data_IF_591785963946
#
_entry.id   IF_591785963946
#
_cell.length_a   1.000
_cell.length_b   1.000
_cell.length_c   1.000
_cell.angle_alpha   90.00
_cell.angle_beta   90.00
_cell.angle_gamma   90.00
#
_symmetry.space_group_name_H-M   'P 1'
#
loop_
_entity.id
_entity.type
_entity.pdbx_description
1 polymer ?
#
# COMPACT_ATOMS: atom_id res chain seq x y z
N UNK A 1 45.59 -26.29 34.85
CA UNK A 1 46.10 -25.59 33.55
C UNK A 1 45.65 -25.67 32.52
N UNK A 2 45.03 -24.57 31.90
CA UNK A 2 44.36 -24.40 30.48
C UNK A 2 42.85 -25.64 30.31
N UNK A 3 41.74 -25.02 29.82
CA UNK A 3 41.44 -23.64 29.26
C UNK A 3 40.99 -24.08 28.18
N UNK A 4 40.05 -24.08 27.21
CA UNK A 4 38.83 -24.47 26.51
C UNK A 4 37.68 -24.02 26.28
N UNK A 5 37.47 -22.74 25.74
CA UNK A 5 36.18 -22.08 25.62
C UNK A 5 35.06 -22.58 24.58
N UNK A 6 33.88 -22.43 24.93
CA UNK A 6 32.86 -22.77 24.05
C UNK A 6 33.16 -21.60 22.50
N UNK A 7 32.99 -21.80 21.38
CA UNK A 7 32.93 -21.03 20.89
C UNK A 7 31.36 -20.43 20.79
N UNK A 8 31.32 -19.31 20.72
CA UNK A 8 29.98 -18.31 20.73
C UNK A 8 29.37 -18.42 19.07
N UNK A 9 28.36 -19.08 19.10
CA UNK A 9 27.59 -18.36 18.01
C UNK A 9 27.10 -17.08 17.91
N UNK A 10 28.21 -16.58 16.85
CA UNK A 10 28.06 -14.55 16.61
C UNK A 10 26.89 -14.72 16.08
N UNK A 11 25.40 -14.40 17.17
CA UNK A 11 24.01 -14.78 16.49
C UNK A 11 24.14 -12.88 16.44
N UNK A 12 24.56 -12.32 15.88
CA UNK A 12 24.17 -11.10 15.22
C UNK A 12 22.71 -11.09 14.50
N UNK A 13 21.85 -11.34 15.28
CA UNK A 13 20.30 -10.71 15.39
C UNK A 13 20.21 -9.15 15.26
N UNK A 14 20.02 -9.32 14.12
CA UNK A 14 19.02 -7.99 13.96
C UNK A 14 18.52 -6.92 14.99
N UNK A 15 18.89 -5.80 15.84
CA UNK A 15 18.09 -5.98 17.00
C UNK A 15 17.03 -4.63 16.64
N UNK A 16 15.96 -5.45 16.64
CA UNK A 16 14.75 -5.20 16.68
C UNK A 16 14.54 -3.17 17.03
N UNK A 17 14.03 -2.19 16.27
CA UNK A 17 14.18 -1.21 16.76
C UNK A 17 12.48 -1.27 17.32
N UNK A 18 12.25 -0.93 18.91
CA UNK A 18 11.05 -1.41 19.39
C UNK A 18 10.67 0.34 19.67
N UNK A 19 11.07 1.23 19.03
CA UNK A 19 9.92 3.04 18.56
C UNK A 19 10.85 3.46 17.48
N UNK A 20 10.25 4.75 17.28
CA UNK A 20 11.05 5.28 16.08
C UNK A 20 12.34 6.20 16.06
N UNK A 21 13.06 6.39 15.16
CA UNK A 21 12.71 6.63 13.95
C UNK A 21 12.98 5.78 13.26
N UNK A 22 11.77 4.89 12.32
CA UNK A 22 11.35 4.09 11.42
C UNK A 22 12.35 4.17 10.22
N UNK A 23 13.31 3.30 9.60
CA UNK A 23 13.86 2.90 8.35
C UNK A 23 12.65 2.41 7.28
N UNK A 24 12.72 2.98 6.61
CA UNK A 24 11.20 2.65 5.82
C UNK A 24 11.71 2.10 4.24
N UNK A 25 11.40 0.73 3.27
CA UNK A 25 11.35 0.74 2.57
C UNK A 25 9.81 0.82 1.63
N UNK A 26 9.63 2.28 0.82
CA UNK A 26 8.38 2.10 0.26
C UNK A 26 8.59 1.77 -1.31
N UNK A 27 7.20 0.89 -1.67
CA UNK A 27 7.49 0.38 -3.04
C UNK A 27 5.55 0.93 -3.34
N UNK A 28 6.08 1.62 -4.42
CA UNK A 28 4.73 1.87 -5.70
C UNK A 28 4.92 2.62 -6.85
N UNK A 29 3.84 3.03 -6.98
CA UNK A 29 4.34 3.32 -8.83
C UNK A 29 2.54 4.67 -9.18
N UNK A 30 1.57 4.55 -9.07
CA UNK A 30 0.70 5.56 -9.20
C UNK A 30 0.76 6.61 -8.47
N UNK A 31 0.07 7.69 -8.90
CA UNK A 31 -0.82 9.22 -7.75
C UNK A 31 -1.00 8.17 -6.90
N UNK A 32 -2.03 7.15 -6.26
CA UNK A 32 -2.80 6.76 -5.04
C UNK A 32 -1.60 6.51 -4.30
N UNK A 33 -0.51 5.95 -4.58
CA UNK A 33 1.02 5.46 -4.05
C UNK A 33 1.85 6.85 -3.68
N UNK A 34 2.07 7.77 -4.54
CA UNK A 34 2.73 8.99 -4.34
C UNK A 34 2.01 10.12 -3.02
N UNK A 35 0.61 9.74 -2.56
CA UNK A 35 0.25 10.37 -1.87
C UNK A 35 0.95 9.87 -0.39
N UNK A 36 0.92 8.39 -0.54
CA UNK A 36 1.37 7.78 1.02
C UNK A 36 3.46 8.09 1.07
N UNK A 37 3.94 8.19 -0.26
CA UNK A 37 5.00 8.37 -0.10
C UNK A 37 5.34 10.26 0.22
N UNK A 38 4.48 10.85 -0.31
CA UNK A 38 4.47 12.42 0.43
C UNK A 38 4.23 12.42 1.76
N UNK A 39 3.43 11.62 2.20
CA UNK A 39 3.43 11.74 3.69
C UNK A 39 4.81 11.11 4.61
N UNK A 40 5.22 10.20 4.14
CA UNK A 40 6.30 9.43 4.28
C UNK A 40 7.77 10.30 4.78
N UNK A 41 7.51 11.30 3.51
CA UNK A 41 8.77 12.20 3.21
C UNK A 41 8.37 13.23 4.23
N UNK A 42 7.60 13.96 4.15
CA UNK A 42 7.16 14.80 5.10
C UNK A 42 7.37 14.14 6.75
N UNK A 43 7.01 13.21 7.32
CA UNK A 43 7.50 13.09 8.60
C UNK A 43 9.01 12.33 8.19
N UNK A 44 9.57 12.63 8.09
CA UNK A 44 11.08 11.85 7.65
C UNK A 44 11.58 13.50 8.14
N UNK A 45 11.11 14.48 6.95
CA UNK A 45 11.51 15.97 7.36
C UNK A 45 11.14 16.61 8.94
N UNK A 46 10.27 16.37 9.17
CA UNK A 46 9.97 16.49 10.67
C UNK A 46 10.59 15.88 11.78
N UNK A 47 11.70 17.04 12.43
CA UNK A 47 12.87 16.59 13.49
C UNK A 47 12.40 17.36 15.07
N UNK A 48 11.09 17.31 15.10
CA UNK A 48 10.00 17.19 16.42
C UNK A 48 9.60 15.93 16.16
N UNK A 49 9.21 15.09 16.05
CA UNK A 49 8.65 14.02 15.68
C UNK A 49 9.41 12.65 16.00
N UNK A 50 10.54 12.96 15.13
CA UNK A 50 11.31 11.70 14.37
C UNK A 50 11.33 10.56 14.17
N UNK A 51 9.75 10.06 13.11
CA UNK A 51 9.38 9.11 12.95
C UNK A 51 9.46 8.08 11.89
N UNK A 52 10.51 8.99 11.03
CA UNK A 52 11.27 8.49 9.86
C UNK A 52 12.54 8.98 9.46
N UNK A 53 13.98 7.64 9.84
CA UNK A 53 15.31 8.16 9.62
C UNK A 53 15.90 8.09 8.71
N UNK A 54 14.93 6.85 7.52
CA UNK A 54 15.48 6.16 6.39
C UNK A 54 14.36 6.40 5.52
N UNK A 55 13.90 6.92 4.41
CA UNK A 55 13.22 6.52 3.66
C UNK A 55 13.58 6.25 1.79
N UNK A 56 13.66 5.22 1.59
CA UNK A 56 14.01 4.42 0.05
C UNK A 56 12.58 4.14 -0.77
N UNK A 57 12.97 4.22 -1.76
CA UNK A 57 11.84 4.22 -3.13
C UNK A 57 12.50 2.67 -3.76
N UNK A 58 11.39 1.96 -4.17
CA UNK A 58 11.52 1.01 -5.23
C UNK A 58 10.02 1.35 -6.09
N UNK A 59 10.45 1.54 -7.40
CA UNK A 59 9.46 1.96 -7.92
C UNK A 59 9.45 0.52 -9.28
N UNK A 60 9.01 0.74 -10.82
CA UNK A 60 8.99 -0.29 -11.49
C UNK A 60 9.26 0.64 -12.70
N UNK A 61 10.06 -0.11 -13.93
CA UNK A 61 10.54 0.41 -14.69
C UNK A 61 9.55 1.15 -15.55
N UNK A 62 9.68 2.48 -16.53
CA UNK A 62 8.41 2.92 -17.38
C UNK A 62 9.26 3.46 -18.88
N UNK A 63 8.62 3.22 -19.67
CA UNK A 63 9.12 3.37 -20.93
C UNK A 63 9.04 5.54 -21.50
N UNK A 64 7.85 5.85 -20.29
CA UNK A 64 8.03 7.53 -20.11
C UNK A 64 9.27 8.09 -19.64
N UNK A 65 10.03 8.89 -20.10
CA UNK A 65 11.35 9.42 -19.79
C UNK A 65 10.95 9.97 -18.42
N UNK A 66 9.91 10.57 -18.03
CA UNK A 66 9.96 11.77 -17.15
C UNK A 66 8.91 10.17 -15.90
N UNK A 67 8.86 9.26 -16.29
CA UNK A 67 8.59 8.16 -14.91
C UNK A 67 7.50 7.94 -14.52
N UNK A 68 7.09 7.21 -14.09
CA UNK A 68 5.60 6.87 -12.90
C UNK A 68 5.62 7.89 -11.95
N UNK A 69 4.07 8.14 -11.62
CA UNK A 69 4.07 9.68 -10.36
C UNK A 69 5.30 9.43 -9.46
N UNK A 70 5.17 8.13 -8.97
CA UNK A 70 6.35 7.56 -7.47
C UNK A 70 7.72 7.59 -7.89
N UNK A 71 8.37 7.63 -9.06
CA UNK A 71 9.16 7.73 -9.62
C UNK A 71 9.76 9.42 -9.35
N UNK A 72 8.44 9.99 -10.03
CA UNK A 72 8.67 11.52 -10.09
C UNK A 72 8.79 12.31 -8.78
N UNK A 73 7.95 11.99 -8.02
CA UNK A 73 8.44 12.54 -7.25
C UNK A 73 9.18 12.00 -6.17
N UNK A 74 10.08 10.98 -5.74
CA UNK A 74 11.29 10.60 -5.42
C UNK A 74 12.48 11.31 -5.85
N UNK A 75 12.69 11.55 -7.20
CA UNK A 75 13.45 12.07 -7.49
C UNK A 75 13.40 13.73 -7.62
N UNK A 76 12.65 14.67 -7.47
CA UNK A 76 12.46 15.61 -7.15
C UNK A 76 12.55 15.84 -5.69
N UNK A 77 12.24 14.85 -5.22
CA UNK A 77 12.24 15.24 -3.65
C UNK A 77 14.27 14.75 -3.12
N UNK A 78 14.81 14.45 -4.04
CA UNK A 78 16.05 13.68 -3.98
C UNK A 78 16.23 12.66 -2.92
N UNK A 79 15.08 11.61 -2.88
CA UNK A 79 14.89 10.47 -2.26
C UNK A 79 15.97 9.05 -3.14
N UNK A 80 16.27 8.11 -2.28
CA UNK A 80 16.99 7.08 -3.08
C UNK A 80 15.76 5.83 -4.09
N UNK A 81 15.59 5.97 -5.06
CA UNK A 81 15.17 5.36 -5.90
C UNK A 81 15.92 4.11 -6.75
N UNK A 82 15.00 2.55 -6.21
CA UNK A 82 15.95 1.72 -7.23
C UNK A 82 14.43 0.57 -8.04
N UNK A 83 14.29 0.20 -9.26
CA UNK A 83 14.26 -0.06 -10.10
C UNK A 83 13.99 -1.46 -10.03
N UNK A 84 12.29 -2.07 -9.41
CA UNK A 84 12.20 -3.53 -9.64
C UNK A 84 12.85 -4.02 -10.73
N UNK A 85 13.40 -4.85 -10.48
CA UNK A 85 13.53 -6.19 -9.24
C UNK A 85 14.46 -5.79 -7.85
N UNK A 86 15.44 -4.88 -8.26
CA UNK A 86 16.52 -3.97 -7.20
C UNK A 86 15.74 -3.62 -5.76
N UNK A 87 15.76 -4.00 -4.85
CA UNK A 87 15.60 -3.29 -3.55
C UNK A 87 16.55 -2.87 -2.78
N UNK A 88 17.44 -2.31 -2.92
CA UNK A 88 18.98 -1.75 -2.48
C UNK A 88 19.69 -3.12 -1.32
N UNK A 89 20.63 -2.70 -1.03
CA UNK A 89 21.53 -3.75 0.06
C UNK A 89 20.93 -2.79 1.78
N UNK A 90 20.19 -2.08 1.80
CA UNK A 90 19.88 -1.24 2.99
C UNK A 90 19.62 -2.11 3.75
N UNK A 91 19.34 -1.86 5.28
CA UNK A 91 18.57 -2.49 6.67
C UNK A 91 17.47 -1.57 6.84
N UNK A 92 16.04 -2.12 6.71
CA UNK A 92 14.91 -1.57 6.74
C UNK A 92 13.85 -2.32 8.06
N UNK A 93 13.14 -1.23 8.82
CA UNK A 93 12.37 -2.02 9.69
C UNK A 93 11.02 -2.36 9.49
N UNK A 94 10.84 -1.75 8.34
CA UNK A 94 8.92 -1.99 7.80
C UNK A 94 9.27 -1.65 6.37
N UNK A 95 8.23 -2.86 5.57
CA UNK A 95 8.16 -2.29 4.19
C UNK A 95 6.67 -1.68 4.21
N UNK A 96 6.84 -0.84 3.20
CA UNK A 96 5.22 0.14 3.02
C UNK A 96 5.11 -0.17 1.54
N UNK A 97 3.82 -1.30 1.23
CA UNK A 97 3.60 -1.18 -0.03
C UNK A 97 2.22 -0.71 -0.91
N UNK A 98 1.89 0.64 -1.93
CA UNK A 98 0.84 1.31 -2.36
C UNK A 98 0.90 0.55 -3.88
N UNK A 99 -0.35 0.22 -3.98
CA UNK A 99 -0.42 0.24 -5.33
C UNK A 99 0.69 -0.64 -6.51
N UNK A 100 1.48 -0.95 -5.90
CA UNK A 100 2.97 -1.27 -6.66
C UNK A 100 3.20 -2.19 -7.84
N UNK A 101 1.51 -3.43 -8.16
CA UNK A 101 1.68 -4.08 -9.31
C UNK A 101 2.23 -5.27 -9.40
N UNK A 102 3.29 -5.26 -8.03
CA UNK A 102 4.15 -6.60 -7.99
C UNK A 102 3.98 -7.76 -6.58
N UNK A 103 4.09 -8.93 -7.06
CA UNK A 103 3.95 -9.67 -5.87
C UNK A 103 5.49 -9.96 -5.29
N UNK A 104 5.33 -9.66 -3.45
CA UNK A 104 6.54 -9.65 -3.29
C UNK A 104 6.56 -11.01 -2.56
N UNK A 105 8.35 -11.07 -2.71
CA UNK A 105 8.50 -12.76 -2.53
C UNK A 105 8.52 -12.99 -0.49
N UNK A 106 8.32 -14.16 -0.64
CA UNK A 106 8.35 -14.26 1.41
C UNK A 106 9.74 -14.38 1.47
N UNK A 107 10.83 -14.47 0.98
CA UNK A 107 12.41 -14.11 1.22
C UNK A 107 12.77 -12.36 1.35
N UNK A 108 11.62 -11.85 0.72
CA UNK A 108 11.91 -10.60 0.68
C UNK A 108 10.88 -9.45 1.81
N UNK A 109 9.98 -10.41 2.30
CA UNK A 109 8.74 -10.00 3.44
C UNK A 109 9.53 -10.05 4.79
N UNK A 110 10.21 -11.25 4.41
CA UNK A 110 10.95 -11.93 6.07
C UNK A 110 12.69 -10.90 6.09
N UNK A 111 12.68 -9.93 5.13
CA UNK A 111 14.15 -9.17 5.35
C UNK A 111 13.24 -8.01 6.22
N UNK A 112 12.44 -7.76 6.35
CA UNK A 112 11.97 -6.91 7.70
C UNK A 112 11.28 -7.20 9.07
N UNK A 113 12.00 -6.97 9.69
CA UNK A 113 11.85 -7.46 11.16
C UNK A 113 9.78 -6.97 11.36
N UNK A 114 9.51 -6.03 10.94
CA UNK A 114 7.87 -5.72 10.86
C UNK A 114 7.05 -5.94 9.98
N UNK A 115 7.77 -7.12 8.97
CA UNK A 115 6.98 -7.00 7.36
C UNK A 115 6.70 -6.24 6.81
N UNK A 116 5.99 -6.29 5.72
CA UNK A 116 5.17 -5.19 4.95
C UNK A 116 4.04 -4.37 5.28
N UNK A 117 3.24 -3.70 4.84
CA UNK A 117 2.43 -2.97 5.66
C UNK A 117 1.94 -2.58 3.82
N UNK A 118 0.36 -2.98 3.69
CA UNK A 118 -0.30 -2.56 2.39
C UNK A 118 -1.44 -1.03 2.85
N UNK A 119 -1.13 -0.24 2.24
CA UNK A 119 -2.24 1.16 1.62
C UNK A 119 -3.65 0.44 0.95
N UNK A 120 -4.40 -0.06 1.27
CA UNK A 120 -5.12 -0.72 0.50
C UNK A 120 -6.56 -0.28 -0.03
N UNK A 121 -7.10 0.42 -0.90
CA UNK A 121 -7.86 1.55 -1.07
C UNK A 121 -9.33 0.83 -1.22
N UNK A 122 -9.91 -0.23 -0.11
CA UNK A 122 -11.32 -0.33 0.36
C UNK A 122 -11.40 -1.15 1.80
N UNK A 123 -12.48 -1.08 2.20
CA UNK A 123 -13.21 -2.03 3.20
C UNK A 123 -12.94 -3.29 3.38
N UNK A 124 -11.81 -3.75 3.30
CA UNK A 124 -11.11 -5.37 3.64
C UNK A 124 -12.22 -5.74 4.35
N UNK A 125 -13.00 -7.19 4.76
CA UNK A 125 -12.45 -8.06 3.09
C UNK A 125 -13.18 -7.79 1.24
N UNK A 126 -13.82 -6.77 1.93
CA UNK A 126 -14.56 -6.44 0.52
C UNK A 126 -13.59 -5.84 -0.83
N UNK A 127 -13.41 -5.95 -1.80
CA UNK A 127 -12.62 -5.50 -3.27
C UNK A 127 -11.19 -5.93 -2.63
N UNK A 128 -10.79 -7.21 -2.43
CA UNK A 128 -9.42 -7.38 -2.88
C UNK A 128 -9.09 -8.08 -3.99
N UNK A 129 -8.01 -7.37 -4.13
CA UNK A 129 -7.38 -7.11 -5.49
C UNK A 129 -6.83 -5.86 -6.31
N UNK A 130 -6.65 -5.57 -7.57
CA UNK A 130 -5.48 -4.49 -7.82
C UNK A 130 -6.64 -3.40 -8.48
N UNK A 131 -8.06 -3.25 -8.59
CA UNK A 131 -8.68 -2.19 -9.01
C UNK A 131 -9.85 -1.60 -7.49
N UNK A 132 -10.03 -1.69 -6.58
CA UNK A 132 -10.57 -1.89 -5.40
C UNK A 132 -11.53 -0.18 -5.90
N UNK A 133 -11.29 0.68 -6.41
CA UNK A 133 -11.81 2.50 -6.44
C UNK A 133 -12.63 1.88 -7.54
N UNK A 134 -12.17 1.84 -8.51
CA UNK A 134 -13.03 1.29 -9.95
C UNK A 134 -14.68 0.21 -9.42
N UNK A 135 -14.30 -0.53 -9.01
CA UNK A 135 -14.90 -1.66 -8.14
C UNK A 135 -16.01 -1.20 -7.61
N UNK A 136 -15.69 -0.33 -6.92
CA UNK A 136 -16.47 0.58 -5.64
C UNK A 136 -17.62 1.30 -6.34
N UNK A 137 -17.36 2.53 -7.57
CA UNK A 137 -18.05 2.94 -8.62
C UNK A 137 -18.87 1.97 -9.23
N UNK A 138 -18.01 1.03 -10.01
CA UNK A 138 -18.93 0.57 -10.49
C UNK A 138 -19.87 -0.41 -10.35
N UNK A 139 -19.82 -0.89 -8.61
CA UNK A 139 -21.15 -1.46 -8.34
C UNK A 139 -21.59 -0.60 -7.12
N UNK A 140 -21.65 0.75 -7.19
CA UNK A 140 -22.37 1.66 -7.03
C UNK A 140 -22.59 1.84 -5.34
N UNK A 141 -21.56 1.04 -4.63
CA UNK A 141 -21.20 1.26 -3.28
C UNK A 141 -21.41 2.52 -2.62
N UNK A 142 -22.46 2.65 -1.75
CA UNK A 142 -22.47 4.22 -1.09
C UNK A 142 -21.48 4.08 0.53
N UNK A 143 -20.91 3.01 0.92
CA UNK A 143 -19.98 3.51 1.48
C UNK A 143 -18.37 2.98 1.03
N UNK A 144 -17.47 2.88 1.25
CA UNK A 144 -15.95 2.40 0.71
C UNK A 144 -15.27 3.02 2.07
N UNK A 145 -13.83 2.78 2.14
CA UNK A 145 -12.72 3.59 2.70
C UNK A 145 -11.26 2.65 2.46
N UNK A 146 -10.17 3.17 3.08
CA UNK A 146 -8.92 2.55 3.36
C UNK A 146 -8.89 1.28 4.51
N UNK A 147 -8.13 0.55 4.20
CA UNK A 147 -7.00 -0.40 5.36
C UNK A 147 -5.93 -0.66 5.07
N UNK A 148 -4.94 -0.22 5.99
CA UNK A 148 -4.04 -0.99 6.44
C UNK A 148 -3.71 -2.11 7.17
N UNK A 149 -2.92 -2.93 6.34
CA UNK A 149 -2.70 -4.48 6.59
C UNK A 149 -1.06 -4.50 6.62
N UNK A 150 -1.14 -5.98 7.02
CA UNK A 150 -0.53 -6.45 7.15
C UNK A 150 0.09 -7.45 5.24
N UNK A 151 0.54 -7.59 4.53
CA UNK A 151 0.51 -8.83 3.30
C UNK A 151 1.08 -9.93 3.80
N UNK A 152 0.82 -10.76 3.39
CA UNK A 152 1.19 -12.20 3.21
C UNK A 152 1.81 -12.32 2.02
N UNK A 153 2.86 -13.39 1.78
CA UNK A 153 2.96 -13.89 0.98
C UNK A 153 2.61 -14.94 -0.47
N UNK A 154 2.77 -15.02 -1.18
CA UNK A 154 1.70 -15.68 -2.27
C UNK A 154 0.47 -15.71 -2.76
N UNK A 155 -0.29 -14.58 -1.93
CA UNK A 155 -1.89 -13.91 -1.88
C UNK A 155 -1.81 -12.18 -1.54
N UNK A 156 -2.32 -12.05 -2.69
CA UNK A 156 -3.09 -10.49 -2.26
C UNK A 156 -4.18 -9.97 -1.41
N UNK A 157 -4.12 -9.21 -0.43
CA UNK A 157 -5.00 -8.64 0.35
C UNK A 157 -5.47 -9.47 1.30
N UNK A 158 -5.38 -10.59 1.56
CA UNK A 158 -5.57 -11.48 2.45
C UNK A 158 -4.79 -11.28 3.76
N UNK A 159 -4.01 -10.64 4.33
CA UNK A 159 -3.16 -10.52 5.43
C UNK A 159 -3.98 -9.48 6.38
N UNK A 160 -3.82 -9.62 7.97
CA UNK A 160 -4.31 -8.97 8.88
C UNK A 160 -4.86 -7.63 8.85
N UNK A 161 -5.43 -7.09 9.00
CA UNK A 161 -5.47 -5.24 9.21
C UNK A 161 -5.47 -5.16 10.57
N UNK A 162 -4.51 -3.83 10.41
CA UNK A 162 -4.10 -3.21 11.36
C UNK A 162 -4.97 -1.93 11.70
N UNK A 163 -5.54 -1.40 10.70
CA UNK A 163 -6.35 -0.54 11.03
C UNK A 163 -7.31 -0.08 9.81
N UNK A 164 -8.37 0.19 9.81
CA UNK A 164 -9.55 0.52 8.96
C UNK A 164 -10.26 1.76 9.04
N UNK A 165 -10.83 2.65 8.03
CA UNK A 165 -11.71 3.83 8.45
C UNK A 165 -12.81 3.78 7.09
N UNK A 166 -13.82 3.68 7.13
CA UNK A 166 -14.73 4.46 6.43
C UNK A 166 -15.17 5.59 5.95
N UNK A 167 -15.05 5.65 4.74
CA UNK A 167 -15.79 6.71 4.47
C UNK A 167 -17.24 6.79 3.36
N UNK A 168 -18.30 7.89 3.62
CA UNK A 168 -19.27 7.23 2.24
C UNK A 168 -18.66 7.42 0.80
N UNK A 169 -19.13 7.55 -0.18
CA UNK A 169 -19.38 7.77 -1.56
C UNK A 169 -20.40 8.52 -2.16
N UNK A 170 -19.75 9.69 -2.55
CA UNK A 170 -20.91 10.49 -2.85
C UNK A 170 -21.71 10.35 -4.26
N UNK A 171 -22.66 10.95 -4.04
CA UNK A 171 -23.71 10.00 -5.20
C UNK A 171 -23.08 10.57 -6.63
N UNK A 172 -22.97 10.09 -7.73
CA UNK A 172 -22.11 10.34 -9.23
C UNK A 172 -21.12 10.26 -8.73
N UNK A 173 -20.59 10.29 -7.61
CA UNK A 173 -18.82 9.91 -7.62
C UNK A 173 -18.48 9.45 -8.52
N UNK A 174 -16.83 9.69 -9.31
CA UNK A 174 -15.97 9.65 -10.24
C UNK A 174 -14.65 8.10 -9.66
N UNK A 175 -14.62 7.23 -10.17
CA UNK A 175 -12.84 6.92 -9.75
C UNK A 175 -12.29 7.46 -8.91
N UNK A 176 -11.87 8.58 -10.24
CA UNK A 176 -10.48 9.72 -9.98
C UNK A 176 -10.78 10.61 -8.57
N UNK A 177 -11.81 11.37 -8.32
CA UNK A 177 -12.33 12.29 -7.22
C UNK A 177 -12.57 10.68 -5.70
N UNK A 178 -13.00 9.58 -6.18
CA UNK A 178 -12.84 8.90 -4.81
C UNK A 178 -11.12 8.34 -4.81
N UNK A 179 -10.26 7.97 -5.52
CA UNK A 179 -9.05 8.31 -5.70
C UNK A 179 -8.41 9.39 -4.88
N UNK A 180 -8.65 10.31 -4.83
CA UNK A 180 -8.41 11.68 -4.43
C UNK A 180 -8.55 11.54 -2.66
N UNK A 181 -9.50 11.41 -2.57
CA UNK A 181 -9.99 11.19 -0.87
C UNK A 181 -9.84 10.04 -0.49
N UNK A 182 -9.55 8.89 -1.21
CA UNK A 182 -9.17 7.29 -0.07
C UNK A 182 -7.17 7.32 -0.51
N UNK A 183 -6.51 8.39 -1.43
CA UNK A 183 -5.17 8.51 -1.01
C UNK A 183 -4.93 9.05 0.31
N UNK A 184 -5.05 10.63 0.27
CA UNK A 184 -5.10 11.34 1.32
C UNK A 184 -5.74 10.76 2.80
N UNK A 185 -6.59 9.67 2.87
CA UNK A 185 -6.99 8.82 3.92
C UNK A 185 -5.43 7.86 4.24
N UNK A 186 -5.62 7.36 3.24
CA UNK A 186 -4.69 6.15 3.45
C UNK A 186 -3.63 6.50 3.52
N UNK A 187 -2.82 7.58 3.25
CA UNK A 187 -1.79 8.32 4.22
C UNK A 187 -1.58 8.22 5.44
N UNK A 188 -2.43 9.44 5.69
CA UNK A 188 -2.65 9.66 7.18
C UNK A 188 -2.41 8.63 8.12
N UNK A 189 -3.65 7.49 7.37
CA UNK A 189 -3.93 5.88 8.50
C UNK A 189 -2.52 5.28 8.69
N UNK A 190 -1.92 5.39 7.56
CA UNK A 190 -0.11 4.89 7.25
C UNK A 190 0.57 5.63 8.53
N UNK A 191 0.79 6.99 8.24
CA UNK A 191 1.45 7.62 9.24
C UNK A 191 1.35 7.43 10.94
N UNK A 192 -0.69 7.22 10.91
CA UNK A 192 -1.15 6.96 12.55
C UNK A 192 -0.50 5.54 13.12
N UNK A 193 -0.06 4.39 11.97
CA UNK A 193 -0.07 2.91 12.00
C UNK A 193 1.81 3.10 12.25
N UNK A 194 2.12 4.00 11.46
CA UNK A 194 3.78 4.13 12.30
C UNK A 194 4.09 4.60 13.52
N UNK A 195 3.35 5.57 13.76
CA UNK A 195 3.73 6.19 15.45
C UNK A 195 3.50 5.03 16.59
N UNK A 196 3.03 4.01 16.20
CA UNK A 196 2.37 3.17 16.90
C UNK A 196 2.22 1.77 16.37
N UNK A 197 3.66 1.64 15.91
CA UNK A 197 3.73 0.41 14.86
C UNK A 197 3.76 -1.06 15.32
N UNK A 198 4.70 -1.42 16.62
CA UNK A 198 4.69 -2.87 17.29
C UNK A 198 3.09 -3.20 17.98
N UNK A 199 2.42 -2.13 18.42
CA UNK A 199 0.97 -1.89 19.27
C UNK A 199 0.02 -1.92 17.95
N UNK A 200 -0.45 -1.43 16.79
CA UNK A 200 -0.79 -1.42 15.86
C UNK A 200 -1.02 -2.83 15.26
N UNK A 201 0.58 -3.88 15.30
CA UNK A 201 0.79 -4.95 14.65
C UNK A 201 0.06 -6.26 16.25
N UNK A 202 0.72 -5.89 16.92
CA UNK A 202 -0.44 -7.11 18.02
C UNK A 202 -2.12 -6.61 17.98
N UNK A 203 -2.30 -5.60 17.78
CA UNK A 203 -3.53 -5.40 17.39
C UNK A 203 -4.48 -6.16 16.45
N UNK A 204 -3.55 -6.26 15.49
CA UNK A 204 -3.75 -6.82 14.04
C UNK A 204 -4.76 -8.28 13.95
N UNK A 205 -5.79 -8.13 13.38
CA UNK A 205 -7.11 -8.44 13.41
C UNK A 205 -7.32 -9.47 11.99
N UNK A 206 -7.29 -10.53 12.00
CA UNK A 206 -7.49 -11.42 10.79
C UNK A 206 -8.98 -11.40 10.10
N UNK A 207 -9.03 -11.42 8.98
CA UNK A 207 -10.12 -10.52 8.05
C UNK A 207 -11.28 -11.52 8.11
N UNK A 208 -12.33 -11.25 8.37
CA UNK A 208 -13.61 -11.95 8.18
C UNK A 208 -13.48 -12.87 6.87
N UNK A 209 -14.01 -14.13 6.84
CA UNK A 209 -14.01 -14.90 5.52
C UNK A 209 -15.84 -14.04 4.96
N UNK A 210 -16.76 -13.94 5.35
CA UNK A 210 -17.83 -13.27 5.48
C UNK A 210 -17.68 -11.79 4.16
N UNK A 211 -18.49 -11.44 3.59
CA UNK A 211 -18.01 -10.41 2.67
C UNK A 211 -16.89 -10.39 1.91
N UNK A 212 -16.03 -11.32 1.33
CA UNK A 212 -14.93 -11.07 0.81
C UNK A 212 -14.92 -11.36 -0.82
N UNK A 213 -14.91 -9.90 -1.39
CA UNK A 213 -15.43 -9.71 -2.68
C UNK A 213 -14.01 -9.28 -3.29
N UNK A 214 -13.92 -9.81 -4.92
CA UNK A 214 -12.66 -8.99 -5.71
C UNK A 214 -13.29 -8.09 -6.44
N UNK A 215 -11.78 -7.58 -6.78
CA UNK A 215 -11.99 -6.39 -7.58
C UNK A 215 -10.09 -6.61 -8.82
N UNK A 216 -11.14 -7.73 -9.80
CA UNK A 216 -9.69 -7.68 -10.75
C UNK A 216 -9.69 -6.41 -11.43
N UNK A 217 -8.39 -6.69 -11.76
CA UNK A 217 -7.84 -5.72 -13.30
C UNK A 217 -8.96 -5.48 -14.00
N UNK A 218 -9.44 -4.28 -14.57
CA UNK A 218 -10.24 -3.79 -15.41
C UNK A 218 -9.79 -4.29 -17.18
N UNK A 219 -10.63 -4.90 -17.85
CA UNK A 219 -9.84 -5.23 -18.88
C UNK A 219 -10.70 -4.84 -19.95
N UNK A 220 -10.28 -5.01 -21.39
CA UNK A 220 -11.06 -4.11 -22.12
C UNK A 220 -12.89 -4.65 -22.46
N UNK A 221 -12.79 -6.28 -22.27
CA UNK A 221 -14.56 -6.13 -22.54
C UNK A 221 -15.02 -5.69 -21.13
N UNK A 222 -14.79 -5.36 -20.00
CA UNK A 222 -15.34 -4.62 -19.08
C UNK A 222 -15.74 -2.83 -19.47
N UNK A 223 -15.03 -2.48 -20.10
CA UNK A 223 -14.87 -1.53 -21.41
C UNK A 223 -16.19 -1.18 -21.61
N UNK A 224 -16.73 -1.86 -22.58
CA UNK A 224 -17.88 -2.21 -23.55
C UNK A 224 -19.21 -2.09 -22.78
N UNK A 225 -19.70 -0.71 -23.34
CA UNK A 225 -21.46 -0.86 -23.14
C UNK A 225 -21.80 -1.89 -24.26
N UNK A 226 -22.95 -3.01 -23.34
CA UNK A 226 -23.98 -3.83 -23.87
C UNK A 226 -25.13 -3.25 -23.55
N UNK A 227 -25.59 -2.39 -24.49
CA UNK A 227 -26.95 -1.96 -24.36
C UNK A 227 -28.12 -2.40 -24.41
N UNK A 228 -28.40 -3.92 -24.45
CA UNK A 228 -28.79 -4.50 -24.69
C UNK A 228 -28.94 -5.37 -23.11
N UNK A 229 -27.80 -5.40 -22.47
CA UNK A 229 -27.60 -6.19 -21.10
C UNK A 229 -27.56 -5.06 -19.83
N UNK A 230 -27.22 -3.51 -20.14
CA UNK A 230 -27.13 -2.52 -19.02
C UNK A 230 -28.17 -2.10 -18.99
N UNK A 231 -28.78 -1.47 -17.75
CA UNK A 231 -29.30 0.10 -17.26
C UNK A 231 -29.14 1.04 -17.39
N UNK A 232 -29.56 2.02 -17.88
CA UNK A 232 -29.01 3.56 -17.79
C UNK A 232 -28.25 4.12 -16.82
N UNK A 233 -28.25 3.61 -15.45
CA UNK A 233 -27.47 3.60 -14.24
C UNK A 233 -26.09 3.15 -14.16
N UNK A 234 -26.18 1.87 -15.02
CA UNK A 234 -25.12 0.86 -15.01
C UNK A 234 -23.86 1.03 -15.79
N UNK A 235 -24.43 1.91 -16.74
CA UNK A 235 -23.97 2.50 -17.73
C UNK A 235 -23.30 3.78 -17.13
N UNK A 236 -24.33 4.69 -16.34
CA UNK A 236 -23.46 5.89 -15.97
C UNK A 236 -22.56 5.41 -14.68
N UNK A 237 -22.74 4.23 -14.01
CA UNK A 237 -21.58 3.90 -13.18
C UNK A 237 -20.34 3.05 -13.90
N UNK A 238 -20.46 2.48 -15.10
CA UNK A 238 -19.15 2.47 -16.38
C UNK A 238 -18.45 4.00 -16.16
N UNK A 239 -19.35 4.64 -17.13
CA UNK A 239 -18.54 5.90 -17.31
C UNK A 239 -17.94 6.82 -16.38
N UNK A 240 -18.63 6.44 -15.01
CA UNK A 240 -17.59 7.36 -13.31
C UNK A 240 -16.78 6.67 -13.13
N UNK A 241 -16.59 4.89 -13.32
CA UNK A 241 -15.65 3.94 -12.82
C UNK A 241 -14.17 4.18 -14.15
N UNK A 242 -14.59 4.38 -15.15
CA UNK A 242 -13.37 3.66 -15.98
C UNK A 242 -13.11 5.54 -16.73
N UNK A 243 -13.85 6.79 -16.70
CA UNK A 243 -13.48 7.04 -17.69
C UNK A 243 -14.42 7.09 -19.46
N UNK A 244 -13.81 7.87 -20.02
CA UNK A 244 -13.79 8.23 -21.15
C UNK A 244 -13.76 6.80 -21.84
N UNK A 245 -15.00 6.22 -22.40
CA UNK A 245 -15.23 4.71 -23.04
C UNK A 245 -14.21 4.51 -24.43
#
# INVERSE_FOLDING_TARGET
>A
GLGGSPAGEDGRGVRVREKPPWRVLFFGTDQFAREALQALHAARENKEEELIEKLDVVTVPSPSPKGLPVKQYAVQSHLPVYEWPDVGSGEYDVGVVASFGRLLSEALILKFPYGILNVHPSCLPRWRGPAPIIHTVLHGDTVTGVTIMQIKPKRFDVGPILKQETVPVPPKSTAKELETVLSRLGANMLISVLKNLPESLSKGRQQPTEGVTYAPKISAGTRCIKWEEQTSEQIFRLYRAIGTI
#
